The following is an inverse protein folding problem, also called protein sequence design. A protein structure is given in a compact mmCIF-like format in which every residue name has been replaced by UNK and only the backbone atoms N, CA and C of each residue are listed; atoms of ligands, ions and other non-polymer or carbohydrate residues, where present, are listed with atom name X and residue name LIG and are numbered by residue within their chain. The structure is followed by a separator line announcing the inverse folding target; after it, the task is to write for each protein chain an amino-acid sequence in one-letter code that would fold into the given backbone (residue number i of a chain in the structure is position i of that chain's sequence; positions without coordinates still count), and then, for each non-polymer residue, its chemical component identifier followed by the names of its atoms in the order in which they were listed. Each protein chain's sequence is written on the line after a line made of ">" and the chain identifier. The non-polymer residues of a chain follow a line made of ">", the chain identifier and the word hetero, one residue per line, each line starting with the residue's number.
data_IF_291443603667
#
_entry.id   IF_291443603667
#
_cell.length_a   1.000
_cell.length_b   1.000
_cell.length_c   1.000
_cell.angle_alpha   90.00
_cell.angle_beta   90.00
_cell.angle_gamma   90.00
#
_symmetry.space_group_name_H-M   'P 1'
#
loop_
_entity.id
_entity.type
_entity.pdbx_description
1 polymer ?
#
# COMPACT_ATOMS: atom_id res chain seq x y z
N UNK A 1 -30.91 -11.10 4.72
CA UNK A 1 -31.83 -9.66 5.32
C UNK A 1 -31.80 -8.32 4.85
N UNK A 2 -32.92 -7.91 4.21
CA UNK A 2 -32.88 -6.23 4.14
C UNK A 2 -32.59 -5.30 5.10
N UNK A 3 -31.53 -4.92 4.70
CA UNK A 3 -31.52 -3.20 5.83
C UNK A 3 -32.29 -2.00 5.41
N UNK A 4 -33.01 -1.76 6.63
CA UNK A 4 -33.91 -0.77 6.43
C UNK A 4 -33.80 0.16 7.45
N UNK A 5 -34.01 1.50 6.93
CA UNK A 5 -34.03 2.85 7.72
C UNK A 5 -35.45 2.95 8.05
N UNK A 6 -35.40 3.23 9.57
CA UNK A 6 -36.99 3.66 9.70
C UNK A 6 -36.88 4.72 10.59
N UNK A 7 -37.78 5.75 10.16
CA UNK A 7 -38.10 7.51 10.38
C UNK A 7 -39.24 7.38 10.94
N UNK A 8 -39.14 7.94 12.23
CA UNK A 8 -40.44 8.08 13.33
C UNK A 8 -40.70 9.82 12.76
N UNK A 9 -41.92 10.30 13.11
CA UNK A 9 -42.56 11.82 13.54
C UNK A 9 -41.42 12.77 12.15
N UNK A 10 -40.87 12.45 11.17
CA UNK A 10 -40.47 13.55 10.04
C UNK A 10 -41.45 14.37 9.88
N UNK A 11 -41.49 15.77 9.81
CA UNK A 11 -41.94 16.77 9.31
C UNK A 11 -41.46 17.65 8.15
N UNK A 12 -40.41 17.38 7.72
CA UNK A 12 -39.17 17.87 6.60
C UNK A 12 -39.11 17.20 5.47
N UNK A 13 -38.66 17.46 4.16
CA UNK A 13 -38.41 16.45 2.78
C UNK A 13 -37.23 15.48 3.44
N UNK A 14 -37.29 14.55 3.54
CA UNK A 14 -35.88 13.47 3.65
C UNK A 14 -35.40 13.10 2.23
N UNK A 15 -34.80 13.25 2.31
CA UNK A 15 -33.50 13.00 1.02
C UNK A 15 -32.73 12.13 1.11
N UNK A 16 -33.05 10.74 0.60
CA UNK A 16 -32.44 9.75 0.43
C UNK A 16 -31.75 9.23 -0.45
N UNK A 17 -30.23 9.74 -0.97
CA UNK A 17 -29.65 9.09 -1.58
C UNK A 17 -28.86 7.88 -1.60
N UNK A 18 -29.52 6.97 -1.96
CA UNK A 18 -29.05 5.80 -2.25
C UNK A 18 -28.71 5.46 -3.38
N UNK A 19 -27.36 5.77 -4.05
CA UNK A 19 -26.45 5.40 -4.90
C UNK A 19 -25.83 4.26 -3.96
N UNK A 20 -25.94 3.43 -5.32
CA UNK A 20 -25.15 2.09 -4.88
C UNK A 20 -23.20 2.98 -5.28
N UNK A 21 -22.81 2.69 -4.00
CA UNK A 21 -21.23 2.87 -4.31
C UNK A 21 -20.82 2.54 -5.31
N UNK A 22 -20.68 3.33 -6.60
CA UNK A 22 -20.01 2.64 -7.57
C UNK A 22 -18.54 2.02 -7.06
N UNK A 23 -18.24 1.18 -6.60
CA UNK A 23 -16.85 0.42 -6.33
C UNK A 23 -16.38 0.89 -7.53
N UNK A 24 -15.40 1.99 -7.03
CA UNK A 24 -14.38 2.46 -8.04
C UNK A 24 -13.09 1.66 -8.14
N UNK A 25 -12.80 0.28 -8.74
CA UNK A 25 -11.35 -0.26 -8.73
C UNK A 25 -10.39 1.06 -8.04
N UNK A 26 -9.39 0.85 -7.39
CA UNK A 26 -8.32 1.59 -6.63
C UNK A 26 -7.00 0.44 -7.43
N UNK A 27 -6.23 1.86 -7.68
CA UNK A 27 -4.95 1.31 -8.25
C UNK A 27 -4.00 0.08 -7.42
N UNK A 28 -4.60 0.41 -6.12
CA UNK A 28 -3.83 -0.72 -5.31
C UNK A 28 -4.53 -1.64 -5.53
N UNK A 29 -5.91 -1.93 -5.49
CA UNK A 29 -6.90 -3.51 -5.84
C UNK A 29 -6.57 -3.98 -7.33
N UNK A 30 -6.40 -2.77 -8.36
CA UNK A 30 -6.29 -3.18 -9.90
C UNK A 30 -4.54 -4.26 -9.53
N UNK A 31 -3.51 -3.71 -9.01
CA UNK A 31 -2.62 -4.17 -8.78
C UNK A 31 -2.36 -5.31 -8.15
N UNK A 32 -3.12 -5.78 -6.92
CA UNK A 32 -3.05 -7.27 -6.70
C UNK A 32 -4.30 -7.79 -7.37
N UNK A 33 -4.78 -7.40 -8.32
CA UNK A 33 -5.29 -8.56 -9.03
C UNK A 33 -4.40 -9.02 -10.30
N UNK A 34 -3.60 -8.20 -10.51
CA UNK A 34 -2.50 -8.88 -11.47
C UNK A 34 -1.66 -9.14 -10.60
N UNK A 35 -1.14 -8.64 -9.72
CA UNK A 35 -0.50 -9.83 -8.73
C UNK A 35 -0.99 -11.39 -8.40
N UNK A 36 -1.72 -11.37 -8.52
CA UNK A 36 -2.43 -12.56 -8.29
C UNK A 36 -2.86 -13.70 -9.25
N UNK A 37 -2.61 -12.95 -10.20
CA UNK A 37 -2.51 -13.62 -11.81
C UNK A 37 -1.65 -13.25 -13.09
N UNK A 38 -0.23 -13.92 -12.18
CA UNK A 38 0.84 -13.52 -12.89
C UNK A 38 0.62 -14.12 -14.37
N UNK A 39 0.95 -13.20 -15.13
CA UNK A 39 1.00 -13.53 -17.13
C UNK A 39 2.07 -13.99 -17.67
N UNK A 40 2.81 -15.18 -16.84
CA UNK A 40 3.66 -16.17 -16.91
C UNK A 40 5.12 -15.22 -16.91
N UNK A 41 5.85 -15.72 -15.67
CA UNK A 41 6.67 -14.99 -14.75
C UNK A 41 7.24 -15.73 -13.90
N UNK A 42 8.74 -16.89 -13.93
CA UNK A 42 9.36 -17.77 -12.86
C UNK A 42 10.08 -16.44 -11.94
N UNK A 43 9.55 -16.99 -10.43
CA UNK A 43 10.53 -16.30 -9.30
C UNK A 43 11.79 -16.10 -9.84
N UNK A 44 12.57 -15.46 -9.69
CA UNK A 44 13.79 -15.42 -9.59
C UNK A 44 14.62 -14.44 -8.36
N UNK A 45 15.22 -15.49 -8.24
CA UNK A 45 15.67 -15.58 -6.55
C UNK A 45 16.83 -14.55 -6.52
N UNK A 46 17.44 -13.66 -7.00
CA UNK A 46 18.75 -13.02 -7.49
C UNK A 46 18.68 -11.28 -7.59
N UNK A 47 18.39 -10.81 -7.18
CA UNK A 47 18.47 -9.39 -6.52
C UNK A 47 19.15 -9.19 -5.68
N UNK A 48 19.98 -7.93 -5.80
CA UNK A 48 21.27 -7.31 -4.77
C UNK A 48 20.57 -7.62 -3.80
N UNK A 49 20.21 -8.16 -2.74
CA UNK A 49 19.85 -7.91 -1.23
C UNK A 49 21.15 -6.98 -0.64
N UNK A 50 21.76 -6.40 -1.06
CA UNK A 50 22.66 -5.32 -0.37
C UNK A 50 21.77 -3.90 -0.25
N UNK A 51 20.70 -3.40 -1.22
CA UNK A 51 20.21 -2.37 -1.08
C UNK A 51 19.13 -2.33 -0.08
N UNK A 52 18.83 -3.71 0.00
CA UNK A 52 17.56 -3.61 0.61
C UNK A 52 17.94 -4.28 2.34
N UNK A 53 19.41 -4.37 2.56
CA UNK A 53 20.02 -4.37 4.07
C UNK A 53 20.29 -3.12 4.72
N UNK A 54 20.81 -2.22 3.73
CA UNK A 54 21.26 -0.37 3.72
C UNK A 54 19.93 0.06 4.17
N UNK A 55 18.84 -0.41 3.48
CA UNK A 55 17.84 0.54 3.79
C UNK A 55 17.15 0.14 5.28
N UNK A 56 17.03 -1.39 5.37
CA UNK A 56 16.55 -1.77 6.80
C UNK A 56 17.20 -1.26 7.98
N UNK A 57 18.77 -0.95 7.84
CA UNK A 57 19.70 -0.86 8.98
C UNK A 57 19.84 0.97 8.81
N UNK A 58 19.97 1.61 8.10
CA UNK A 58 19.54 2.91 7.89
C UNK A 58 17.86 3.08 8.50
N UNK A 59 16.65 2.95 8.51
CA UNK A 59 15.41 3.10 9.13
C UNK A 59 15.44 1.99 10.23
N UNK A 60 16.43 1.98 11.10
CA UNK A 60 16.15 0.68 12.35
C UNK A 60 14.55 -0.40 11.96
N UNK A 61 14.54 -0.58 10.69
CA UNK A 61 13.36 -1.54 10.69
C UNK A 61 13.49 -2.95 11.35
N UNK A 62 12.77 -3.48 12.37
CA UNK A 62 12.86 -4.66 13.15
C UNK A 62 11.85 -5.71 12.09
N UNK A 63 10.65 -5.27 13.52
CA UNK A 63 9.20 -5.85 13.80
C UNK A 63 8.52 -6.48 11.76
N UNK A 64 8.87 -5.53 11.35
CA UNK A 64 8.58 -5.51 10.01
C UNK A 64 9.98 -5.73 8.60
N UNK A 65 11.22 -6.20 9.60
CA UNK A 65 12.11 -6.23 8.46
C UNK A 65 11.58 -7.03 7.40
N UNK A 66 10.92 -8.53 7.63
CA UNK A 66 10.34 -9.39 6.73
C UNK A 66 9.54 -8.85 5.64
N UNK A 67 8.87 -7.79 5.62
CA UNK A 67 8.56 -6.48 4.87
C UNK A 67 9.17 -6.24 4.03
N UNK A 68 10.48 -5.35 3.86
CA UNK A 68 11.05 -5.25 3.02
C UNK A 68 11.71 -6.24 2.61
N UNK A 69 12.15 -7.26 3.08
CA UNK A 69 12.88 -8.68 2.02
C UNK A 69 11.92 -9.22 1.93
N UNK A 70 10.43 -9.44 1.26
CA UNK A 70 9.99 -10.00 0.86
C UNK A 70 10.01 -9.20 -0.69
N UNK A 71 10.01 -8.08 -1.37
CA UNK A 71 10.71 -7.46 -2.42
C UNK A 71 12.34 -8.69 -2.96
N UNK A 72 13.10 -9.34 -1.97
CA UNK A 72 13.88 -10.27 -2.67
C UNK A 72 13.54 -11.08 -3.11
N UNK A 73 12.45 -11.50 -3.00
CA UNK A 73 12.03 -13.15 -3.25
C UNK A 73 11.30 -12.89 -4.23
N UNK A 74 10.34 -11.59 -4.63
CA UNK A 74 9.08 -11.31 -5.73
C UNK A 74 9.63 -10.14 -6.53
N UNK A 75 10.92 -9.69 -6.66
CA UNK A 75 11.36 -8.39 -7.19
C UNK A 75 10.44 -8.49 -8.28
N UNK A 76 10.91 -9.30 -9.33
CA UNK A 76 10.31 -9.46 -11.05
C UNK A 76 8.87 -9.48 -11.48
N UNK A 77 8.30 -10.24 -9.83
CA UNK A 77 6.52 -10.42 -10.27
C UNK A 77 6.37 -8.67 -10.01
N UNK A 78 6.71 -7.89 -9.05
CA UNK A 78 6.31 -7.19 -8.66
C UNK A 78 7.09 -6.02 -9.65
N UNK A 79 7.81 -5.87 -10.37
CA UNK A 79 8.14 -5.27 -11.13
C UNK A 79 7.09 -4.73 -12.31
N UNK A 80 6.91 -6.42 -12.93
CA UNK A 80 6.28 -6.74 -13.86
C UNK A 80 4.64 -6.27 -13.75
N UNK A 81 4.54 -6.50 -12.60
CA UNK A 81 3.10 -6.25 -12.28
C UNK A 81 2.98 -4.40 -12.21
N UNK A 82 3.95 -3.81 -12.30
CA UNK A 82 3.75 -2.16 -11.95
C UNK A 82 3.67 -2.13 -13.63
N UNK A 83 4.38 -2.08 -14.49
CA UNK A 83 4.76 -2.35 -16.14
C UNK A 83 3.44 -2.39 -16.12
N UNK A 84 2.52 -3.65 -16.32
CA UNK A 84 1.44 -4.30 -16.50
C UNK A 84 0.38 -3.13 -15.99
N UNK A 85 0.46 -2.59 -14.71
CA UNK A 85 -0.65 -1.72 -13.90
C UNK A 85 -0.18 -0.56 -15.33
N UNK A 86 1.02 0.00 -15.78
CA UNK A 86 1.10 1.15 -16.25
C UNK A 86 0.36 0.85 -17.73
N UNK A 87 0.53 -0.44 -18.08
CA UNK A 87 -0.43 -0.37 -19.67
C UNK A 87 -1.92 -0.65 -19.37
N UNK A 88 -2.68 -0.96 -18.70
CA UNK A 88 -4.05 -0.82 -17.96
C UNK A 88 -4.54 0.69 -17.96
N UNK A 89 -3.55 1.32 -16.27
CA UNK A 89 -3.95 2.21 -15.94
C UNK A 89 -3.31 3.73 -16.54
N UNK A 90 -3.24 4.47 -17.39
CA UNK A 90 -2.59 5.69 -17.60
C UNK A 90 -2.16 5.55 -16.17
N UNK A 91 -0.62 6.10 -16.16
CA UNK A 91 0.14 6.50 -14.95
C UNK A 91 0.04 5.77 -13.74
N UNK A 92 -0.83 4.77 -14.24
CA UNK A 92 -0.73 3.50 -12.91
C UNK A 92 0.58 3.67 -11.61
N UNK A 93 1.60 3.67 -12.02
CA UNK A 93 2.51 3.41 -11.22
C UNK A 93 2.27 5.04 -10.55
N UNK A 94 2.32 5.80 -11.03
CA UNK A 94 2.77 7.45 -10.75
C UNK A 94 1.35 7.32 -9.77
N UNK A 95 0.44 7.24 -9.84
CA UNK A 95 -0.65 7.04 -9.20
C UNK A 95 -0.80 6.07 -7.79
N UNK A 96 -0.09 5.27 -8.03
CA UNK A 96 0.20 4.15 -7.00
C UNK A 96 1.18 4.95 -5.79
N UNK A 97 2.48 5.38 -6.57
CA UNK A 97 3.72 6.40 -5.56
C UNK A 97 2.98 7.43 -5.07
N UNK A 98 1.83 8.03 -5.51
CA UNK A 98 1.33 9.14 -4.50
C UNK A 98 0.30 8.83 -3.76
N UNK A 99 -0.52 7.35 -3.61
CA UNK A 99 -1.55 6.58 -3.13
C UNK A 99 0.10 6.79 -1.58
N UNK A 100 0.64 5.93 -1.84
CA UNK A 100 1.38 5.60 -0.83
C UNK A 100 2.32 6.39 -0.11
N UNK A 101 2.48 7.43 -0.87
CA UNK A 101 3.19 8.94 0.34
C UNK A 101 2.51 9.35 0.61
N UNK A 102 0.56 9.41 0.52
CA UNK A 102 -0.23 9.75 1.42
C UNK A 102 -0.35 9.22 2.74
N UNK A 103 -0.34 7.67 2.62
CA UNK A 103 -0.67 6.82 3.70
C UNK A 103 0.68 6.85 4.38
N UNK A 104 2.12 7.31 4.00
CA UNK A 104 3.21 7.43 4.52
C UNK A 104 3.47 8.89 5.28
N UNK A 105 2.48 9.96 4.63
CA UNK A 105 2.92 11.55 5.15
C UNK A 105 1.57 11.14 6.86
N UNK A 106 0.58 10.78 6.10
CA UNK A 106 -0.82 10.47 7.54
C UNK A 106 -0.16 9.29 8.27
N UNK A 107 0.50 8.80 8.72
CA UNK A 107 1.73 8.11 9.80
C UNK A 107 2.84 8.70 10.14
N UNK A 108 3.47 9.28 9.35
CA UNK A 108 4.42 10.50 9.90
C UNK A 108 4.07 11.24 10.82
N UNK A 109 2.48 12.15 10.63
CA UNK A 109 1.86 13.01 11.31
C UNK A 109 1.24 12.69 12.56
N UNK A 110 1.09 10.98 13.25
CA UNK A 110 0.69 10.93 14.26
C UNK A 110 2.16 11.02 15.31
N UNK A 111 3.43 11.32 14.45
CA UNK A 111 5.16 11.06 15.50
C UNK A 111 5.65 12.78 15.23
N UNK A 112 4.55 13.30 14.76
CA UNK A 112 4.24 14.86 14.63
C UNK A 112 5.64 15.36 13.81
N UNK A 113 5.85 14.52 12.20
CA UNK A 113 6.65 14.93 11.18
C UNK A 113 5.88 15.16 10.32
N UNK A 114 5.69 16.79 10.24
CA UNK A 114 4.77 17.80 9.31
C UNK A 114 5.57 18.04 7.68
N UNK A 115 7.03 18.62 8.30
CA UNK A 115 7.85 19.11 7.35
C UNK A 115 9.07 18.39 7.17
N UNK A 116 9.48 19.13 6.20
CA UNK A 116 10.93 18.31 5.58
C UNK A 116 11.98 19.29 5.69
N UNK A 117 13.24 18.56 6.14
CA UNK A 117 13.79 17.25 6.05
C UNK A 117 13.00 16.38 7.76
N UNK A 118 12.61 15.23 7.44
CA UNK A 118 12.11 14.87 8.67
C UNK A 118 13.12 14.00 9.46
N UNK A 119 13.24 14.23 10.35
CA UNK A 119 13.77 14.01 11.92
C UNK A 119 14.00 12.13 11.91
N UNK A 120 15.32 12.07 11.21
CA UNK A 120 15.49 10.70 10.81
C UNK A 120 15.05 10.09 12.23
N UNK A 121 15.57 10.35 13.24
CA UNK A 121 15.73 9.75 14.96
C UNK A 121 14.64 9.53 15.24
N UNK A 122 13.35 10.14 14.97
CA UNK A 122 12.16 9.52 15.21
C UNK A 122 11.51 9.01 14.31
N UNK A 123 11.86 9.02 12.89
CA UNK A 123 11.60 7.45 12.15
C UNK A 123 12.22 6.24 12.38
N UNK A 124 13.03 6.06 13.25
CA UNK A 124 14.41 4.91 13.43
C UNK A 124 13.38 4.64 14.45
N UNK A 125 13.29 5.64 15.54
CA UNK A 125 12.53 4.74 16.48
C UNK A 125 11.04 4.19 16.61
N UNK A 126 10.32 4.89 15.42
CA UNK A 126 9.14 4.72 14.98
C UNK A 126 8.88 3.72 13.80
N UNK A 127 10.15 2.98 12.95
CA UNK A 127 9.65 2.81 11.53
C UNK A 127 8.81 1.65 11.72
N UNK A 128 8.89 0.76 12.50
CA UNK A 128 8.16 0.00 12.08
C UNK A 128 6.41 0.26 12.34
N UNK A 129 6.26 0.68 13.19
CA UNK A 129 4.62 1.40 13.55
C UNK A 129 4.44 2.31 12.51
N UNK A 130 5.32 2.90 11.81
CA UNK A 130 5.31 3.63 10.57
C UNK A 130 4.31 2.64 9.69
N UNK A 131 5.28 1.60 9.47
CA UNK A 131 4.79 0.48 8.17
C UNK A 131 3.61 -0.14 8.68
N UNK A 132 3.27 -0.54 9.87
CA UNK A 132 1.82 -1.02 10.33
C UNK A 132 0.93 -0.18 9.76
N UNK A 133 0.87 1.38 10.27
CA UNK A 133 -0.15 2.46 9.43
C UNK A 133 -0.45 2.24 8.33
N UNK A 134 0.96 2.33 7.52
CA UNK A 134 0.75 2.11 5.83
C UNK A 134 -0.04 1.07 5.45
N UNK A 135 0.35 -0.27 5.91
CA UNK A 135 -0.23 -1.34 5.61
C UNK A 135 -1.50 -1.61 6.04
N UNK A 136 -2.24 -0.75 7.20
CA UNK A 136 -3.92 -0.52 7.36
C UNK A 136 -4.25 0.21 6.42
N UNK A 137 -3.74 1.32 5.97
CA UNK A 137 -4.26 2.30 5.13
C UNK A 137 -4.44 1.96 4.06
N UNK A 138 -3.42 0.87 3.49
CA UNK A 138 -3.87 -0.09 1.98
C UNK A 138 -5.14 -0.92 2.53
N UNK A 139 -4.69 -1.84 3.60
CA UNK A 139 -5.93 -2.64 3.71
C UNK A 139 -7.11 -2.02 3.80
N UNK A 140 -7.45 -0.87 4.38
CA UNK A 140 -8.53 0.18 4.61
C UNK A 140 -9.20 0.72 2.74
N UNK A 141 -8.24 0.44 2.34
CA UNK A 141 -8.46 1.22 0.82
C UNK A 141 -8.46 0.11 -0.25
N UNK A 142 -8.16 -1.16 0.07
CA UNK A 142 -8.83 -2.60 -0.71
C UNK A 142 -9.97 -2.66 0.00
N UNK A 143 -10.60 -3.04 1.29
CA UNK A 143 -11.85 -3.12 1.21
C UNK A 143 -12.89 -2.08 1.17
N UNK A 144 -12.66 -0.48 0.76
CA UNK A 144 -13.56 0.04 0.81
C UNK A 144 -13.89 0.65 -0.55
N UNK A 145 -13.11 0.22 -1.68
CA UNK A 145 -13.21 0.23 -2.94
C UNK A 145 -12.71 -0.90 -4.03
N UNK A 146 -12.64 -2.15 -3.78
CA UNK A 146 -12.12 -3.09 -4.42
C UNK A 146 -13.21 -4.25 -4.43
N UNK A 147 -13.76 -4.96 -5.40
CA UNK A 147 -14.75 -5.91 -5.42
C UNK A 147 -13.77 -7.29 -5.19
N UNK A 148 -12.65 -7.25 -4.87
CA UNK A 148 -11.62 -8.17 -4.74
C UNK A 148 -11.77 -9.67 -3.52
N UNK A 149 -12.68 -9.11 -2.77
CA UNK A 149 -13.22 -9.88 -1.55
C UNK A 149 -14.30 -10.96 -2.16
N UNK A 150 -14.79 -10.88 -3.36
CA UNK A 150 -15.43 -12.00 -4.37
C UNK A 150 -15.21 -12.77 -5.39
N UNK A 151 -13.75 -12.11 -5.63
CA UNK A 151 -12.69 -12.83 -6.60
C UNK A 151 -11.42 -13.73 -6.41
N UNK A 152 -11.26 -12.79 -4.62
CA UNK A 152 -9.63 -13.69 -4.90
C UNK A 152 -9.83 -13.99 -3.50
N UNK A 153 -8.74 -14.77 -2.53
CA UNK A 153 -8.81 -15.33 -1.01
C UNK A 153 -8.43 -14.18 -0.21
N UNK A 154 -8.54 -14.08 1.19
CA UNK A 154 -7.93 -13.12 1.54
C UNK A 154 -6.14 -13.20 1.98
N UNK A 155 -5.49 -14.37 1.93
CA UNK A 155 -4.10 -14.40 1.81
C UNK A 155 -4.16 -14.19 0.39
N UNK A 156 -4.49 -14.13 -0.47
CA UNK A 156 -3.64 -13.11 -1.79
C UNK A 156 -3.89 -11.38 -1.75
N UNK A 157 -4.95 -11.36 -1.28
CA UNK A 157 -5.17 -9.52 -0.76
C UNK A 157 -4.08 -9.38 0.00
N UNK A 158 -3.92 -9.75 1.74
CA UNK A 158 -3.00 -9.30 2.47
C UNK A 158 -1.69 -10.22 1.72
N UNK A 159 -0.87 -10.88 0.90
CA UNK A 159 0.12 -10.63 0.38
C UNK A 159 0.24 -9.81 -0.78
N UNK A 160 -0.82 -9.53 -1.65
CA UNK A 160 -1.07 -8.54 -2.32
C UNK A 160 -0.13 -7.34 -1.68
N UNK A 161 -1.11 -6.72 -0.85
CA UNK A 161 -0.26 -5.27 0.02
C UNK A 161 0.69 -5.40 0.69
N UNK A 162 1.25 -6.83 1.57
CA UNK A 162 2.72 -6.32 1.60
C UNK A 162 3.37 -6.54 0.74
N UNK A 163 3.70 -7.35 -0.24
CA UNK A 163 4.21 -6.77 -1.66
C UNK A 163 4.30 -5.26 -2.54
N UNK A 164 3.31 -4.69 -2.20
CA UNK A 164 2.84 -3.51 -3.01
C UNK A 164 3.70 -2.60 -1.57
N UNK A 165 3.38 -2.94 -0.23
CA UNK A 165 4.44 -2.07 0.72
C UNK A 165 5.98 -2.35 0.47
N UNK A 166 6.39 -3.14 0.65
CA UNK A 166 7.78 -4.19 -0.03
C UNK A 166 8.44 -3.03 -1.03
N UNK A 167 7.79 -3.25 -2.42
CA UNK A 167 8.13 -2.17 -3.20
C UNK A 167 7.97 -0.54 -2.87
N UNK A 168 7.28 0.12 -2.34
CA UNK A 168 6.94 1.29 -1.71
C UNK A 168 8.45 1.33 -0.69
N UNK A 169 8.79 0.81 0.52
CA UNK A 169 9.90 1.12 0.54
C UNK A 169 11.33 0.80 0.16
N UNK A 170 11.24 -0.17 -1.29
CA UNK A 170 12.55 0.11 -1.92
C UNK A 170 12.55 1.27 -2.61
N UNK A 171 11.46 1.52 -3.06
CA UNK A 171 11.47 2.71 -4.09
C UNK A 171 11.32 3.69 -3.40
N UNK A 172 12.13 4.06 -2.30
CA UNK A 172 11.59 5.60 -0.91
C UNK A 172 10.75 5.92 -0.97
N UNK A 173 9.57 5.78 -1.36
CA UNK A 173 8.18 5.82 -1.38
C UNK A 173 7.43 6.07 0.19
N UNK A 174 7.91 5.24 0.76
CA UNK A 174 8.14 4.88 2.14
C UNK A 174 9.10 4.83 3.02
N UNK A 175 9.69 5.13 4.20
CA UNK A 175 10.86 5.19 4.86
C UNK A 175 12.15 6.35 3.96
N UNK A 176 12.41 6.65 4.88
CA UNK A 176 13.87 7.37 4.36
C UNK A 176 15.19 6.69 3.48
N UNK A 177 15.50 7.52 2.61
CA UNK A 177 16.65 7.24 1.21
C UNK A 177 18.09 7.24 2.05
N UNK A 178 18.76 7.14 2.49
CA UNK A 178 20.22 6.71 2.89
C UNK A 178 20.85 7.69 2.50
N UNK A 179 20.83 8.17 1.25
CA UNK A 179 21.49 9.42 0.51
C UNK A 179 21.63 10.40 0.62
N UNK A 180 19.94 11.11 0.80
CA UNK A 180 19.73 11.65 1.55
C UNK A 180 19.82 12.73 2.58
N UNK A 181 20.41 12.03 3.37
CA UNK A 181 21.43 12.12 4.98
C UNK A 181 22.66 11.99 5.26
N UNK A 182 23.46 11.91 3.85
CA UNK A 182 25.25 12.39 3.94
C UNK A 182 25.29 13.31 3.13
#
# INVERSE_FOLDING_TARGET
>A
MTSGVNFKDNTGPVHIINQPRVLRASVIGKLIEIISNPVGGEQSLNRKASNIDVKISFNDLKRNRWVAELYKEDALLVDESIKTLDTIILNGSVKLKRQFRGYYNTALGLYGLYEKPFNIEVIRKNSDNIIDNVIRSAQETVSSCSNLDAEFLQEDIDYGIRMIVSYSIIECIVLENPNDYN
#
